data_IF_292497121010
#
_entry.id   IF_292497121010
#
_cell.length_a   1.000
_cell.length_b   1.000
_cell.length_c   1.000
_cell.angle_alpha   90.00
_cell.angle_beta   90.00
_cell.angle_gamma   90.00
#
_symmetry.space_group_name_H-M   'P 1'
#
loop_
_entity.id
_entity.type
_entity.pdbx_description
1 polymer ?
#
# COMPACT_ATOMS: atom_id res chain seq x y z
N UNK A 1 7.93 5.94 12.62
CA UNK A 1 8.61 5.63 14.60
C UNK A 1 8.32 3.86 14.47
N UNK A 2 9.09 3.35 14.90
CA UNK A 2 9.05 1.70 15.09
C UNK A 2 8.72 1.95 16.42
N UNK A 3 7.49 0.46 16.63
CA UNK A 3 7.44 0.30 17.89
C UNK A 3 6.92 -1.58 17.76
N UNK A 4 7.51 -2.18 18.55
CA UNK A 4 7.92 -3.36 19.11
C UNK A 4 6.40 -3.78 19.85
N UNK A 5 5.70 -4.94 19.64
CA UNK A 5 4.58 -5.45 20.52
C UNK A 5 4.56 -7.18 20.91
N UNK A 6 4.78 -6.90 22.09
CA UNK A 6 5.13 -8.01 22.91
C UNK A 6 6.53 -8.68 21.93
N UNK A 7 5.73 -9.99 21.36
CA UNK A 7 6.99 -10.81 20.36
C UNK A 7 6.86 -10.25 19.17
N UNK A 8 5.76 -9.54 18.52
CA UNK A 8 5.96 -8.66 16.98
C UNK A 8 6.95 -7.57 17.15
N UNK A 9 7.42 -8.02 16.13
CA UNK A 9 8.35 -6.32 15.84
C UNK A 9 8.81 -6.39 14.60
N UNK A 10 8.66 -4.67 13.72
CA UNK A 10 8.86 -4.60 12.58
C UNK A 10 9.87 -4.69 12.20
N UNK A 11 9.89 -5.56 10.86
CA UNK A 11 11.17 -5.92 10.35
C UNK A 11 11.20 -5.53 8.77
N UNK A 12 12.64 -4.78 8.10
CA UNK A 12 13.06 -4.50 7.16
C UNK A 12 13.84 -5.51 6.64
N UNK A 13 14.20 -5.30 5.28
CA UNK A 13 14.83 -5.91 4.34
C UNK A 13 15.46 -5.06 3.23
N UNK A 14 16.82 -4.77 3.37
CA UNK A 14 17.51 -3.34 2.93
C UNK A 14 16.90 -2.16 2.99
N UNK A 15 17.47 -1.35 2.04
CA UNK A 15 17.43 0.35 2.52
C UNK A 15 15.81 0.48 1.85
N UNK A 16 15.04 1.21 2.90
CA UNK A 16 13.84 1.91 2.93
C UNK A 16 13.79 2.80 3.62
N UNK A 17 12.94 3.92 3.25
CA UNK A 17 12.55 5.01 4.31
C UNK A 17 10.52 5.17 4.59
N UNK A 18 11.19 5.47 6.02
CA UNK A 18 10.15 5.36 7.29
C UNK A 18 9.65 7.10 7.52
N UNK A 19 8.96 8.10 6.92
CA UNK A 19 8.98 8.96 7.26
C UNK A 19 8.86 9.44 9.06
N UNK A 20 9.38 10.56 9.63
CA UNK A 20 9.74 10.53 11.17
C UNK A 20 8.50 10.73 12.11
N UNK A 21 7.32 11.02 11.36
CA UNK A 21 5.80 10.86 12.28
C UNK A 21 4.64 9.79 12.03
N UNK A 22 5.63 8.97 10.68
CA UNK A 22 4.71 7.48 10.50
C UNK A 22 5.06 6.42 11.47
N UNK A 23 3.61 5.56 11.57
CA UNK A 23 4.10 4.78 12.82
C UNK A 23 3.73 3.59 12.31
N UNK A 24 4.55 2.71 12.99
CA UNK A 24 4.97 1.29 12.22
C UNK A 24 4.78 0.35 13.33
N UNK A 25 3.95 -0.57 13.76
CA UNK A 25 3.62 -1.37 15.13
C UNK A 25 3.39 -2.77 14.85
N UNK A 26 4.45 -3.48 15.53
CA UNK A 26 4.02 -5.43 15.70
C UNK A 26 4.65 -5.69 14.43
N UNK A 27 3.99 -6.77 13.91
CA UNK A 27 4.59 -7.33 12.92
C UNK A 27 4.15 -6.57 11.51
N UNK A 28 4.69 -6.19 11.01
CA UNK A 28 4.81 -5.41 9.60
C UNK A 28 6.40 -5.80 9.16
N UNK A 29 5.89 -6.22 7.79
CA UNK A 29 7.53 -6.59 6.86
C UNK A 29 7.87 -5.66 5.65
N UNK A 30 8.76 -4.53 6.01
CA UNK A 30 9.49 -3.51 5.18
C UNK A 30 10.14 -4.25 4.00
N UNK A 31 10.28 -4.32 2.27
CA UNK A 31 11.18 -5.07 1.80
C UNK A 31 11.65 -3.26 1.27
N UNK A 32 13.01 -3.45 0.61
CA UNK A 32 13.94 -2.69 -0.13
C UNK A 32 13.28 -1.89 -1.11
N UNK A 33 13.67 -0.76 -0.92
CA UNK A 33 13.22 0.37 -1.84
C UNK A 33 12.00 0.40 -1.39
N UNK A 34 10.91 0.40 -0.72
CA UNK A 34 9.59 0.82 -0.06
C UNK A 34 9.96 2.15 0.69
N UNK A 35 8.34 3.09 0.68
CA UNK A 35 8.52 4.12 1.73
C UNK A 35 7.64 4.48 2.27
N UNK A 36 7.39 4.85 3.45
CA UNK A 36 6.28 5.16 4.29
C UNK A 36 6.18 6.76 4.50
N UNK A 37 5.43 6.96 4.12
CA UNK A 37 5.27 8.83 4.40
C UNK A 37 4.45 9.15 5.69
N UNK A 38 4.22 10.44 5.55
CA UNK A 38 3.94 11.19 6.54
C UNK A 38 2.65 10.66 7.10
N UNK A 39 2.31 10.47 8.42
CA UNK A 39 1.17 10.13 9.26
C UNK A 39 0.55 9.01 9.08
N UNK A 40 1.68 7.89 8.42
CA UNK A 40 0.61 6.93 8.04
C UNK A 40 0.85 6.09 9.04
N UNK A 41 0.13 4.94 9.30
CA UNK A 41 -0.25 4.20 10.31
C UNK A 41 0.06 2.79 10.20
N UNK A 42 0.52 1.78 10.53
CA UNK A 42 1.06 0.50 9.83
C UNK A 42 0.48 -0.40 10.95
N UNK A 43 0.02 -1.22 11.82
CA UNK A 43 -0.53 -1.69 12.83
C UNK A 43 -0.86 -2.85 12.72
N UNK A 44 0.45 -3.75 12.64
CA UNK A 44 0.08 -5.44 12.42
C UNK A 44 0.00 -5.92 14.05
N UNK A 45 -0.90 -5.59 14.92
CA UNK A 45 -1.08 -6.45 16.32
C UNK A 45 -1.79 -7.87 16.47
N UNK A 46 -2.64 -7.72 14.86
CA UNK A 46 -2.98 -8.92 14.73
C UNK A 46 -2.35 -10.23 14.01
N UNK A 47 -2.53 -9.65 12.35
CA UNK A 47 -1.84 -10.47 11.37
C UNK A 47 -0.42 -9.60 10.76
N UNK A 48 -0.16 -10.09 9.84
CA UNK A 48 1.38 -9.78 9.21
C UNK A 48 0.55 -8.91 7.89
N UNK A 49 1.68 -7.63 8.23
CA UNK A 49 1.45 -6.58 7.09
C UNK A 49 3.00 -6.87 6.52
N UNK A 50 2.86 -6.96 4.89
CA UNK A 50 4.11 -7.05 4.04
C UNK A 50 3.99 -5.97 3.03
N UNK A 51 4.65 -5.13 2.68
CA UNK A 51 5.11 -3.94 2.14
C UNK A 51 6.36 -4.62 1.23
N UNK A 52 5.87 -5.10 -0.23
CA UNK A 52 6.62 -5.33 -0.81
C UNK A 52 7.57 -4.35 -1.35
N UNK A 53 8.88 -4.58 -2.49
CA UNK A 53 9.92 -3.94 -2.93
C UNK A 53 9.46 -2.81 -3.73
N UNK A 54 10.10 -1.64 -3.53
CA UNK A 54 9.75 -0.87 -4.46
C UNK A 54 8.32 0.25 -3.88
N UNK A 55 7.40 -0.31 -3.20
CA UNK A 55 5.94 -0.05 -3.22
C UNK A 55 6.02 1.49 -2.11
N UNK A 56 5.08 1.89 -2.49
CA UNK A 56 4.69 3.32 -1.40
C UNK A 56 3.60 3.82 -0.57
N UNK A 57 3.83 3.71 0.56
CA UNK A 57 2.32 3.75 1.29
C UNK A 57 2.42 5.46 1.46
N UNK A 58 1.45 6.20 0.91
CA UNK A 58 1.43 7.84 1.15
C UNK A 58 0.48 8.28 2.37
N UNK A 59 0.63 9.62 2.48
CA UNK A 59 0.23 10.27 4.02
C UNK A 59 -0.95 10.38 4.46
N UNK A 60 -1.05 9.70 5.90
CA UNK A 60 -2.29 9.81 6.55
C UNK A 60 -2.72 8.24 6.43
N UNK A 61 -2.14 7.43 5.42
CA UNK A 61 -3.11 6.14 5.19
C UNK A 61 -2.85 4.85 6.70
N UNK A 62 -4.00 4.53 6.15
CA UNK A 62 -3.66 3.36 7.85
C UNK A 62 -3.99 1.99 6.88
N UNK A 63 -3.34 1.58 7.79
CA UNK A 63 -2.93 -0.12 7.05
C UNK A 63 -3.25 -1.13 8.53
N UNK A 64 -4.54 -1.86 8.48
CA UNK A 64 -4.56 -3.06 9.77
C UNK A 64 -4.94 -4.31 9.23
N UNK A 65 -5.28 -5.00 10.14
CA UNK A 65 -5.32 -6.44 9.88
C UNK A 65 -6.73 -6.71 10.73
N UNK A 66 -7.37 -8.25 10.57
CA UNK A 66 -8.13 -9.17 11.55
C UNK A 66 -7.41 -10.15 11.36
N UNK A 67 -8.32 -10.97 12.54
CA UNK A 67 -7.74 -12.63 12.38
C UNK A 67 -7.96 -13.08 10.60
N UNK A 68 -6.51 -14.24 10.71
CA UNK A 68 -7.18 -14.79 9.48
C UNK A 68 -6.91 -13.81 8.55
N UNK A 69 -6.81 -12.28 8.34
CA UNK A 69 -6.92 -11.70 7.67
C UNK A 69 -5.59 -10.93 7.01
N UNK A 70 -4.07 -11.29 6.74
CA UNK A 70 -2.80 -10.68 6.78
C UNK A 70 -3.22 -9.47 5.36
N UNK A 71 -2.56 -8.41 5.62
CA UNK A 71 -2.42 -7.72 4.48
C UNK A 71 -1.14 -7.99 3.61
N UNK A 72 -1.12 -7.65 2.49
CA UNK A 72 -0.08 -7.83 1.50
C UNK A 72 0.07 -6.61 0.60
N UNK A 73 0.90 -5.78 0.27
CA UNK A 73 0.73 -5.40 -0.55
C UNK A 73 2.42 -5.52 -1.81
N UNK A 74 2.09 -5.72 -2.53
CA UNK A 74 2.94 -6.39 -3.60
C UNK A 74 4.05 -5.71 -4.41
N UNK A 75 4.79 -6.02 -5.32
CA UNK A 75 5.78 -5.21 -6.05
C UNK A 75 5.50 -3.96 -6.67
N UNK A 76 6.12 -2.67 -6.20
CA UNK A 76 6.05 -1.43 -7.44
C UNK A 76 4.38 -1.24 -6.88
N UNK A 77 3.91 -1.15 -5.97
CA UNK A 77 2.66 -0.43 -5.66
C UNK A 77 2.72 0.82 -4.90
N UNK A 78 1.55 1.27 -5.71
CA UNK A 78 1.79 2.96 -5.04
C UNK A 78 0.24 3.27 -4.14
N UNK A 79 -0.10 3.15 -2.94
CA UNK A 79 -0.95 3.45 -1.98
C UNK A 79 -1.05 4.89 -1.86
N UNK A 80 -2.09 5.43 -2.33
CA UNK A 80 -2.14 6.96 -2.48
C UNK A 80 -2.49 7.54 -1.38
N UNK A 81 -2.60 9.01 -0.90
CA UNK A 81 -2.76 9.54 0.30
C UNK A 81 -4.15 9.31 1.02
N UNK A 82 -4.15 9.14 2.42
CA UNK A 82 -5.40 8.23 2.92
C UNK A 82 -6.24 7.53 2.69
N UNK A 83 -5.82 6.78 2.25
CA UNK A 83 -5.99 5.00 1.60
C UNK A 83 -6.14 4.57 3.02
N UNK A 84 -7.33 3.45 2.97
CA UNK A 84 -7.20 2.32 4.36
C UNK A 84 -7.75 1.12 3.00
N UNK A 85 -6.48 0.61 3.89
CA UNK A 85 -6.32 -0.98 3.32
C UNK A 85 -6.80 -1.77 5.25
N UNK A 86 -7.35 -2.63 4.61
CA UNK A 86 -8.04 -3.78 6.36
C UNK A 86 -7.75 -5.27 5.71
N UNK A 87 -6.33 -6.31 5.61
CA UNK A 87 -6.52 -7.68 5.79
C UNK A 87 -7.31 -8.03 4.43
N UNK A 88 -6.48 -7.16 3.28
CA UNK A 88 -6.56 -7.28 1.82
C UNK A 88 -4.96 -7.41 1.30
N UNK A 89 -5.28 -7.98 -0.01
CA UNK A 89 -4.18 -8.36 -1.01
C UNK A 89 -4.38 -7.47 -2.23
N UNK A 90 -2.79 -6.62 -2.70
CA UNK A 90 -2.85 -5.23 -3.81
C UNK A 90 -1.55 -6.55 -4.65
N UNK A 91 -2.15 -6.23 -5.68
CA UNK A 91 -1.01 -7.16 -6.66
C UNK A 91 -0.03 -6.36 -7.19
N UNK A 92 0.92 -6.62 -7.53
CA UNK A 92 1.63 -5.73 -8.46
C UNK A 92 1.70 -4.86 -9.21
N UNK A 93 2.33 -3.62 -9.41
CA UNK A 93 2.44 -2.64 -10.07
C UNK A 93 0.75 -1.99 -10.07
N UNK A 94 0.45 -2.14 -9.21
CA UNK A 94 -1.07 -1.34 -9.30
C UNK A 94 -0.89 -0.32 -8.59
N UNK A 95 -2.43 0.81 -8.54
CA UNK A 95 -1.76 2.09 -8.17
C UNK A 95 -3.53 2.21 -7.62
N UNK A 96 -3.89 2.32 -5.93
CA UNK A 96 -4.38 3.01 -5.15
C UNK A 96 -4.60 3.85 -5.17
N UNK A 97 -6.36 4.92 -5.49
CA UNK A 97 -5.89 5.70 -5.59
C UNK A 97 -6.28 6.91 -4.15
N UNK A 98 -6.50 8.23 -4.00
CA UNK A 98 -6.49 8.69 -3.21
C UNK A 98 -7.79 8.36 -2.36
N UNK A 99 -7.54 8.08 -0.98
CA UNK A 99 -8.90 8.08 0.00
C UNK A 99 -9.40 6.52 -0.22
N UNK A 100 -9.12 5.61 -1.25
CA UNK A 100 -9.80 4.51 -1.74
C UNK A 100 -9.82 3.66 -0.32
N UNK A 101 -10.88 2.60 -0.26
CA UNK A 101 -10.99 1.75 1.03
C UNK A 101 -11.22 0.46 0.81
N UNK A 102 -10.54 -0.29 0.95
CA UNK A 102 -10.34 -2.06 0.82
C UNK A 102 -9.97 -2.75 2.24
N UNK A 103 -11.12 -3.39 1.54
CA UNK A 103 -11.55 -4.02 3.16
C UNK A 103 -11.09 -5.94 3.03
N UNK A 104 -11.78 -6.62 4.37
CA UNK A 104 -10.92 -7.90 4.65
C UNK A 104 -11.07 -8.94 3.11
N UNK A 105 -10.32 -9.68 2.92
CA UNK A 105 -10.06 -10.46 1.91
C UNK A 105 -10.15 -10.14 1.02
N UNK A 106 -10.22 -8.71 0.43
CA UNK A 106 -10.75 -8.38 -1.13
C UNK A 106 -9.09 -8.60 -1.55
N UNK A 107 -9.05 -9.11 -3.12
CA UNK A 107 -8.29 -9.06 -3.70
C UNK A 107 -7.94 -8.57 -4.99
N UNK A 108 -7.02 -7.73 -4.65
CA UNK A 108 -6.69 -7.25 -6.35
C UNK A 108 -5.71 -7.45 -7.11
N UNK A 109 -6.02 -7.44 -8.16
CA UNK A 109 -5.19 -7.90 -9.23
C UNK A 109 -3.94 -7.36 -9.40
N UNK A 110 -2.64 -7.56 -10.30
CA UNK A 110 -1.37 -6.56 -10.91
C UNK A 110 -1.91 -5.76 -12.06
N UNK A 111 -1.32 -4.85 -12.00
CA UNK A 111 -1.55 -3.44 -13.18
C UNK A 111 -2.78 -2.77 -12.92
N UNK A 112 -3.39 -2.81 -11.75
CA UNK A 112 -4.71 -2.33 -11.65
C UNK A 112 -4.58 -0.52 -11.28
N UNK A 113 -5.67 -0.78 -11.23
CA UNK A 113 -5.90 1.41 -11.06
C UNK A 113 -7.26 0.97 -9.95
N UNK A 114 -7.36 1.38 -8.76
CA UNK A 114 -8.35 1.78 -8.14
C UNK A 114 -8.73 2.96 -7.96
N UNK A 115 -9.71 3.98 -8.31
CA UNK A 115 -10.25 4.92 -8.31
C UNK A 115 -10.29 6.03 -7.16
N UNK A 116 -9.93 7.32 -7.04
CA UNK A 116 -9.58 7.99 -5.51
C UNK A 116 -11.58 7.70 -5.28
N UNK A 117 -11.30 7.34 -3.49
CA UNK A 117 -12.56 7.69 -2.79
C UNK A 117 -13.26 6.20 -3.12
N UNK A 118 -13.00 5.23 -3.85
CA UNK A 118 -13.13 3.97 -4.16
C UNK A 118 -13.32 2.78 -3.13
N UNK A 119 -14.55 2.35 -3.05
CA UNK A 119 -14.86 1.09 -1.83
C UNK A 119 -14.81 -0.08 -2.06
N UNK A 120 -13.54 -0.76 -2.19
CA UNK A 120 -14.01 -2.65 -2.48
C UNK A 120 -14.36 -3.12 -0.87
N UNK A 121 -15.06 -3.60 -1.51
CA UNK A 121 -15.58 -4.38 -0.20
C UNK A 121 -15.28 -5.51 0.08
N UNK A 122 -15.56 -6.38 1.44
CA UNK A 122 -15.20 -7.54 1.85
C UNK A 122 -15.37 -8.42 0.58
N UNK A 123 -14.18 -10.01 0.41
CA UNK A 123 -13.92 -10.89 -0.28
C UNK A 123 -14.25 -10.47 -1.62
N UNK A 124 -14.41 -9.06 -2.52
CA UNK A 124 -14.38 -8.82 -3.29
C UNK A 124 -13.21 -9.20 -4.47
N UNK A 125 -13.31 -10.13 -5.58
CA UNK A 125 -11.37 -10.25 -6.18
C UNK A 125 -11.72 -9.48 -7.63
N UNK A 126 -10.48 -8.61 -7.54
CA UNK A 126 -10.38 -7.47 -8.87
C UNK A 126 -9.41 -8.22 -9.80
N UNK A 127 -10.02 -8.51 -11.19
CA UNK A 127 -8.83 -9.12 -11.58
C UNK A 127 -7.72 -8.35 -11.94
N UNK A 128 -6.64 -9.02 -12.72
CA UNK A 128 -5.59 -8.02 -13.54
C UNK A 128 -5.84 -6.94 -14.26
N UNK A 129 -5.21 -5.88 -14.38
CA UNK A 129 -5.43 -4.73 -15.61
C UNK A 129 -6.83 -4.20 -15.32
N UNK A 130 -7.39 -4.43 -14.30
CA UNK A 130 -8.93 -3.49 -13.96
C UNK A 130 -8.64 -2.05 -13.53
N UNK A 131 -9.43 -0.97 -13.88
CA UNK A 131 -9.74 0.01 -14.00
C UNK A 131 -11.11 0.17 -13.28
N UNK A 132 -11.16 0.53 -11.46
CA UNK A 132 -12.03 0.75 -10.86
C UNK A 132 -12.42 1.46 -10.16
N UNK A 133 -13.88 2.37 -10.24
CA UNK A 133 -14.43 3.28 -9.52
C UNK A 133 -15.47 3.20 -8.85
N UNK A 134 -15.97 4.22 -7.91
CA UNK A 134 -17.10 3.96 -7.13
C UNK A 134 -17.39 3.66 -5.77
N UNK A 135 -18.13 3.61 -5.33
CA UNK A 135 -18.59 3.43 -4.23
C UNK A 135 -19.82 2.44 -3.81
N UNK A 136 -20.28 0.98 -3.90
CA UNK A 136 -19.14 0.33 -3.87
C UNK A 136 -18.43 0.50 -5.61
N UNK A 137 -17.31 0.01 -5.25
CA UNK A 137 -16.49 -0.26 -6.55
C UNK A 137 -16.89 -0.98 -7.75
N UNK A 138 -16.35 -0.61 -8.95
CA UNK A 138 -17.05 -1.52 -9.99
C UNK A 138 -15.96 -1.50 -11.14
N UNK A 139 -15.55 -2.25 -11.72
CA UNK A 139 -14.94 -2.68 -12.90
C UNK A 139 -15.29 -1.90 -14.39
N UNK A 140 -14.83 -1.09 -14.24
CA UNK A 140 -15.57 0.01 -15.60
C UNK A 140 -14.73 -0.19 -17.01
N UNK A 141 -13.69 -0.76 -17.19
CA UNK A 141 -12.70 -1.03 -18.56
C UNK A 141 -11.42 -1.78 -17.75
N UNK A 142 -10.80 -2.19 -19.02
CA UNK A 142 -9.15 -2.41 -18.31
C UNK A 142 -8.20 -1.02 -18.52
N UNK A 143 -7.18 -1.60 -17.98
CA UNK A 143 -6.22 -0.01 -17.69
C UNK A 143 -5.32 -0.21 -18.76
N UNK A 144 -5.29 1.25 -19.56
CA UNK A 144 -4.30 1.12 -20.90
C UNK A 144 -2.85 0.78 -20.74
N UNK A 145 -2.27 0.71 -21.87
CA UNK A 145 -1.20 0.77 -21.36
C UNK A 145 -0.12 1.72 -21.64
N UNK A 146 -0.49 3.09 -21.91
CA UNK A 146 -0.33 4.07 -21.13
C UNK A 146 -0.48 4.65 -19.70
N UNK A 147 -1.55 4.28 -19.12
CA UNK A 147 -2.15 4.26 -17.55
C UNK A 147 -0.97 3.29 -17.44
N UNK A 148 -0.86 2.05 -18.00
CA UNK A 148 0.38 1.46 -17.34
C UNK A 148 1.64 1.92 -16.65
N UNK A 149 2.38 2.55 -17.87
CA UNK A 149 3.71 3.48 -18.02
C UNK A 149 3.60 4.39 -16.86
N UNK A 150 2.02 5.19 -17.06
CA UNK A 150 1.99 6.53 -15.66
C UNK A 150 1.99 5.76 -14.74
N UNK A 151 1.56 4.85 -13.94
CA UNK A 151 1.56 4.11 -12.64
C UNK A 151 2.90 3.78 -12.42
N UNK A 152 3.92 3.64 -13.49
CA UNK A 152 5.31 3.31 -13.37
C UNK A 152 6.21 3.92 -12.91
N UNK A 153 5.98 5.22 -13.94
CA UNK A 153 7.00 6.68 -14.09
C UNK A 153 6.34 6.86 -12.61
N UNK A 154 4.94 7.18 -12.02
CA UNK A 154 4.68 7.38 -10.97
C UNK A 154 5.13 6.62 -9.47
N UNK A 155 5.39 5.39 -9.28
CA UNK A 155 5.84 4.15 -8.54
C UNK A 155 7.49 4.95 -8.88
N UNK A 156 8.24 4.78 -9.73
CA UNK A 156 9.33 5.69 -9.80
C UNK A 156 9.94 7.01 -8.87
N UNK A 157 8.81 7.83 -9.08
CA UNK A 157 9.00 9.04 -8.75
C UNK A 157 8.88 9.58 -7.10
N UNK A 158 8.29 8.42 -6.52
CA UNK A 158 8.33 8.26 -5.08
C UNK A 158 9.41 7.09 -4.61
N UNK A 159 9.82 6.05 -5.38
CA UNK A 159 11.40 5.54 -5.15
C UNK A 159 12.49 6.77 -5.52
N UNK A 160 12.31 7.80 -6.23
CA UNK A 160 13.51 8.54 -6.41
C UNK A 160 13.55 9.53 -5.42
N UNK A 161 12.12 10.02 -4.81
CA UNK A 161 11.92 10.86 -3.97
C UNK A 161 12.00 11.04 -2.48
N UNK A 162 12.27 9.22 -1.91
CA UNK A 162 12.36 9.21 -0.47
C UNK A 162 14.02 9.40 -0.22
N UNK A 163 14.28 8.62 -1.64
CA UNK A 163 16.11 9.25 -1.08
C UNK A 163 16.59 10.43 -1.59
N UNK A 164 15.77 11.47 -1.72
CA UNK A 164 16.18 12.59 -1.56
C UNK A 164 15.49 13.02 0.07
N UNK A 165 14.52 12.79 0.58
CA UNK A 165 13.92 13.08 2.02
C UNK A 165 14.90 12.50 3.13
N UNK A 166 14.97 11.46 2.72
CA UNK A 166 16.53 10.63 3.66
C UNK A 166 17.36 11.66 3.66
N UNK A 167 18.06 12.57 2.43
CA UNK A 167 18.92 12.82 2.78
C UNK A 167 19.00 14.87 3.23
N UNK A 168 17.88 14.82 3.54
CA UNK A 168 17.54 16.46 3.68
C UNK A 168 16.37 16.68 4.93
N UNK A 169 15.93 15.61 5.14
CA UNK A 169 15.19 15.81 6.83
C UNK A 169 15.96 15.77 7.97
N UNK A 170 16.74 15.44 8.13
CA UNK A 170 17.80 14.63 9.20
C UNK A 170 19.28 15.18 9.25
#
# INVERSE_FOLDING_TARGET
MFYDLKDKKPKSSGENWVAPNATIIGDVTLEKNSSIWFNAVLRGDIENIHIGEGSNIQDGSVLHTDPGYPLKVGKDVTVGHLVMLHGCTIGDNSLIGIGAVILNNAKIGKNCIIGAKALITENKEIPDNSLVVGSPGKVIREVTEDEKKAVVENTKHYQDNWKKYSKSIF
#
